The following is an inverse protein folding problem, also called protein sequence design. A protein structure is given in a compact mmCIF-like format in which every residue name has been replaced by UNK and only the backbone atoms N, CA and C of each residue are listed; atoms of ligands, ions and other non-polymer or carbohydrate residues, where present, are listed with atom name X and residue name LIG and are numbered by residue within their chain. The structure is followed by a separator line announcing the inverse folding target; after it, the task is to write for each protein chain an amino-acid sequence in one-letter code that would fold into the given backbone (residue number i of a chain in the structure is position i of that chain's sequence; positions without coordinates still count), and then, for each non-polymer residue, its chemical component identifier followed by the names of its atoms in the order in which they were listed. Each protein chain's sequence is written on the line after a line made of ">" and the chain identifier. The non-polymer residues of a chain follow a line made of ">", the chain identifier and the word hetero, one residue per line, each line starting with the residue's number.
data_IF_400068370304
#
_entry.id   IF_400068370304
#
_cell.length_a   1.000
_cell.length_b   1.000
_cell.length_c   1.000
_cell.angle_alpha   90.00
_cell.angle_beta   90.00
_cell.angle_gamma   90.00
#
_symmetry.space_group_name_H-M   'P 1'
#
loop_
_entity.id
_entity.type
_entity.pdbx_description
1 polymer ?
#
# COMPACT_ATOMS: atom_id res chain seq x y z
N UNK A 1 -15.71 -16.25 39.08
CA UNK A 1 -14.33 -15.66 37.99
C UNK A 1 -14.77 -14.59 37.16
N UNK A 2 -14.74 -13.52 37.44
CA UNK A 2 -14.70 -12.39 36.58
C UNK A 2 -13.63 -12.54 35.55
N UNK A 3 -14.05 -12.59 34.35
CA UNK A 3 -12.91 -12.27 33.33
C UNK A 3 -12.79 -10.57 32.98
N UNK A 4 -11.36 -10.56 33.83
CA UNK A 4 -11.19 -9.21 34.07
C UNK A 4 -10.97 -8.60 32.12
N UNK A 5 -12.24 -7.73 31.88
CA UNK A 5 -11.24 -7.02 30.55
C UNK A 5 -10.34 -6.01 30.26
N UNK A 6 -9.38 -6.35 30.12
CA UNK A 6 -8.30 -4.82 30.55
C UNK A 6 -8.14 -4.33 29.02
N UNK A 7 -9.13 -3.08 29.30
CA UNK A 7 -9.65 -1.99 28.34
C UNK A 7 -8.39 -1.21 28.71
N UNK A 8 -7.44 -1.62 27.25
CA UNK A 8 -6.05 -0.04 27.78
C UNK A 8 -7.12 0.91 27.16
N UNK A 9 -6.86 1.97 28.24
CA UNK A 9 -7.65 3.36 28.41
C UNK A 9 -6.74 3.96 27.03
N UNK A 10 -7.44 3.94 25.91
CA UNK A 10 -7.31 4.73 25.22
C UNK A 10 -6.80 6.22 25.59
N UNK A 11 -5.95 6.63 26.32
CA UNK A 11 -5.65 8.24 26.59
C UNK A 11 -5.92 9.23 25.41
N UNK A 12 -6.45 9.95 24.72
CA UNK A 12 -7.10 10.72 23.92
C UNK A 12 -6.06 12.19 24.42
N UNK A 13 -5.37 12.47 23.58
CA UNK A 13 -4.25 13.84 23.88
C UNK A 13 -5.31 15.09 23.53
N UNK A 14 -4.37 16.25 24.14
CA UNK A 14 -5.31 17.35 23.92
C UNK A 14 -5.13 17.79 22.52
N UNK A 15 -6.23 18.48 22.00
CA UNK A 15 -7.14 18.14 20.63
C UNK A 15 -5.99 19.02 19.68
N UNK A 16 -5.49 19.85 20.51
CA UNK A 16 -4.33 21.12 19.97
C UNK A 16 -3.17 20.75 19.15
N UNK A 17 -3.15 19.05 19.12
CA UNK A 17 -1.70 18.91 18.60
C UNK A 17 -1.40 17.97 16.88
N UNK A 18 -2.57 17.89 16.29
CA UNK A 18 -2.74 17.26 14.89
C UNK A 18 -2.92 18.10 14.14
N UNK A 19 -2.27 18.13 12.93
CA UNK A 19 -2.17 19.92 11.94
C UNK A 19 -3.48 19.78 11.22
N UNK A 20 -3.78 18.37 10.96
CA UNK A 20 -5.47 17.77 10.21
C UNK A 20 -6.29 17.73 11.15
N UNK A 21 -7.74 18.66 11.03
CA UNK A 21 -8.77 19.37 11.81
C UNK A 21 -9.31 18.27 11.71
N UNK A 22 -9.56 17.33 11.10
CA UNK A 22 -10.10 15.69 10.87
C UNK A 22 -9.61 15.05 11.32
N UNK A 23 -8.07 15.01 12.02
CA UNK A 23 -7.38 13.52 12.53
C UNK A 23 -7.80 13.69 14.31
N UNK A 24 -7.90 12.31 14.63
CA UNK A 24 -8.01 12.12 16.13
C UNK A 24 -6.58 12.02 16.72
N UNK A 25 -6.53 12.47 17.87
CA UNK A 25 -5.07 12.31 18.35
C UNK A 25 -5.32 11.40 20.07
N UNK A 26 -4.36 10.15 19.53
CA UNK A 26 -4.03 9.73 20.77
C UNK A 26 -2.64 9.36 21.19
N UNK A 27 -2.82 8.82 22.09
CA UNK A 27 -1.24 8.73 23.37
C UNK A 27 -1.05 7.57 23.33
N UNK A 28 0.36 6.68 21.97
CA UNK A 28 0.70 5.65 22.51
C UNK A 28 1.68 5.24 23.05
N UNK A 29 1.84 4.57 23.87
CA UNK A 29 3.70 4.69 24.26
C UNK A 29 4.13 5.83 24.49
N UNK A 30 3.57 6.85 25.04
CA UNK A 30 4.64 8.47 24.69
C UNK A 30 4.98 8.45 23.48
N UNK A 31 4.13 8.77 22.26
CA UNK A 31 3.98 8.95 21.08
C UNK A 31 2.98 9.64 20.79
N UNK A 32 2.87 11.28 20.50
CA UNK A 32 1.51 11.61 19.93
C UNK A 32 1.17 10.95 18.59
N UNK A 33 -0.10 10.77 18.57
CA UNK A 33 -0.45 9.95 17.13
C UNK A 33 -1.79 10.72 16.34
N UNK A 34 -1.91 11.16 15.23
CA UNK A 34 -2.78 11.61 14.66
C UNK A 34 -3.05 10.26 13.83
N UNK A 35 -4.50 10.40 13.69
CA UNK A 35 -5.33 9.09 13.21
C UNK A 35 -6.46 9.41 12.51
N UNK A 36 -6.41 9.37 11.04
CA UNK A 36 -7.81 9.37 10.47
C UNK A 36 -9.06 8.96 11.21
N UNK A 37 -10.19 9.79 11.01
CA UNK A 37 -11.01 8.47 11.81
C UNK A 37 -11.74 7.80 11.18
N UNK A 38 -12.54 7.26 11.49
CA UNK A 38 -13.54 6.17 10.35
C UNK A 38 -14.19 6.93 9.15
N UNK A 39 -14.32 6.36 7.70
CA UNK A 39 -14.71 7.06 6.50
C UNK A 39 -13.74 7.58 5.76
N UNK A 40 -12.41 8.31 6.68
CA UNK A 40 -11.76 9.21 5.92
C UNK A 40 -10.15 8.30 5.93
N UNK A 41 -9.36 8.59 5.08
CA UNK A 41 -8.57 8.00 4.55
C UNK A 41 -6.93 9.27 4.59
N UNK A 42 -5.95 8.58 4.84
CA UNK A 42 -4.64 9.67 5.42
C UNK A 42 -3.53 8.93 6.35
N UNK A 43 -2.49 9.16 6.73
CA UNK A 43 -1.28 9.64 7.59
C UNK A 43 -1.82 9.97 8.86
N UNK A 44 -3.12 10.87 9.07
CA UNK A 44 -3.54 11.44 10.31
C UNK A 44 -2.89 13.13 10.47
N UNK A 45 -1.59 12.99 10.51
CA UNK A 45 -0.69 14.10 10.71
C UNK A 45 -0.70 15.05 10.04
N UNK A 46 -0.84 14.85 8.57
CA UNK A 46 -0.92 15.48 7.61
C UNK A 46 -2.17 15.91 6.89
N UNK A 47 -3.12 14.89 6.39
CA UNK A 47 -4.50 14.84 5.94
C UNK A 47 -5.10 14.19 6.37
N UNK A 48 -6.46 13.68 6.46
CA UNK A 48 -7.25 13.15 6.51
C UNK A 48 -8.52 13.64 5.57
N UNK A 49 -8.71 12.28 4.58
CA UNK A 49 -9.84 12.59 3.36
C UNK A 49 -10.69 12.19 3.59
N UNK A 50 -11.86 12.11 3.01
CA UNK A 50 -13.32 11.43 2.93
C UNK A 50 -13.40 11.10 1.62
N UNK A 51 -13.79 9.40 1.38
CA UNK A 51 -14.41 8.83 0.19
C UNK A 51 -14.64 10.08 -0.63
N UNK A 52 -15.89 10.90 0.29
CA UNK A 52 -16.86 12.27 -0.59
C UNK A 52 -15.72 13.35 -1.27
N UNK A 53 -14.69 13.58 -0.93
CA UNK A 53 -13.69 14.73 -1.48
C UNK A 53 -12.92 14.50 -2.77
N UNK A 54 -12.49 15.69 -3.19
CA UNK A 54 -12.17 15.74 -4.96
C UNK A 54 -10.94 14.58 -4.90
N UNK A 55 -10.92 14.58 -6.44
CA UNK A 55 -10.18 13.70 -7.06
C UNK A 55 -8.55 13.81 -6.25
N UNK A 56 -7.87 12.60 -5.54
CA UNK A 56 -6.96 12.34 -5.36
C UNK A 56 -5.81 11.44 -6.01
N UNK A 57 -4.57 12.14 -5.99
CA UNK A 57 -3.32 11.03 -6.82
C UNK A 57 -2.42 10.99 -6.09
N UNK A 58 -2.29 9.66 -5.95
CA UNK A 58 -1.35 9.19 -5.39
C UNK A 58 -0.02 8.38 -6.03
N UNK A 59 1.05 8.90 -6.75
CA UNK A 59 1.66 8.69 -7.25
C UNK A 59 3.34 8.21 -7.27
N UNK A 60 3.68 7.00 -7.70
CA UNK A 60 4.60 6.45 -7.12
C UNK A 60 5.61 6.28 -8.24
N UNK A 61 6.86 6.74 -8.75
CA UNK A 61 7.60 6.53 -9.14
C UNK A 61 9.10 5.88 -8.87
N UNK A 62 9.82 4.87 -10.02
CA UNK A 62 11.23 4.44 -9.50
C UNK A 62 12.07 3.70 -10.66
N UNK A 63 12.39 3.03 -10.25
CA UNK A 63 12.96 1.49 -10.78
C UNK A 63 13.13 -0.03 -10.45
N UNK A 64 12.74 -0.76 -11.23
CA UNK A 64 12.77 -2.13 -10.88
C UNK A 64 14.14 -2.73 -11.47
N UNK A 65 15.03 -3.36 -10.64
CA UNK A 65 16.18 -3.83 -11.08
C UNK A 65 16.10 -5.62 -10.70
N UNK A 66 17.04 -5.74 -11.96
CA UNK A 66 16.91 -7.59 -11.98
C UNK A 66 18.43 -7.59 -11.84
N UNK A 67 18.80 -8.43 -10.74
CA UNK A 67 20.04 -9.18 -10.42
C UNK A 67 20.16 -10.59 -10.45
N UNK A 68 20.81 -10.65 -11.35
CA UNK A 68 21.50 -12.01 -11.90
C UNK A 68 22.40 -12.83 -10.24
N UNK A 69 22.08 -13.94 -9.75
CA UNK A 69 22.92 -14.67 -8.82
C UNK A 69 24.09 -14.38 -8.62
N UNK A 70 24.80 -14.33 -9.44
CA UNK A 70 25.96 -14.13 -9.83
C UNK A 70 26.12 -12.66 -9.36
N UNK A 71 25.48 -11.43 -9.62
CA UNK A 71 25.91 -10.01 -9.22
C UNK A 71 26.57 -9.46 -10.50
N UNK A 72 26.57 -9.90 -11.53
CA UNK A 72 27.45 -9.66 -12.73
C UNK A 72 26.66 -8.71 -13.74
N UNK A 73 25.50 -8.96 -13.61
CA UNK A 73 24.04 -8.07 -14.77
C UNK A 73 23.12 -8.07 -13.79
N UNK A 74 23.02 -6.66 -13.70
CA UNK A 74 21.29 -5.52 -13.74
C UNK A 74 20.94 -5.32 -14.67
N UNK A 75 19.72 -5.12 -15.10
CA UNK A 75 18.55 -4.56 -15.54
C UNK A 75 17.73 -4.49 -15.21
N UNK A 76 17.73 -2.51 -15.24
CA UNK A 76 16.61 -1.77 -14.74
C UNK A 76 15.75 -1.00 -15.77
N UNK A 77 15.01 -1.41 -14.98
CA UNK A 77 13.56 -0.62 -15.99
C UNK A 77 12.66 0.61 -15.32
N UNK A 78 12.19 0.97 -16.12
CA UNK A 78 10.96 2.34 -15.14
C UNK A 78 9.97 1.50 -14.59
N UNK A 79 9.66 1.59 -13.35
CA UNK A 79 8.27 1.31 -12.97
C UNK A 79 7.42 2.45 -12.10
N UNK A 80 6.14 2.70 -12.14
CA UNK A 80 5.17 3.58 -11.65
C UNK A 80 4.16 2.49 -10.87
N UNK A 81 3.71 3.55 -9.87
CA UNK A 81 2.38 2.96 -8.94
C UNK A 81 1.49 4.27 -9.43
N UNK A 82 0.45 4.44 -9.54
CA UNK A 82 -0.80 5.30 -9.44
C UNK A 82 -1.73 4.98 -9.45
N UNK A 83 -2.68 5.50 -8.03
CA UNK A 83 -3.94 5.10 -7.48
C UNK A 83 -4.90 6.82 -7.84
N UNK A 84 -5.75 6.41 -8.86
CA UNK A 84 -6.89 7.48 -9.20
C UNK A 84 -7.99 7.19 -8.69
N UNK A 85 -8.12 8.46 -7.43
CA UNK A 85 -9.98 8.37 -7.39
C UNK A 85 -10.55 9.45 -8.19
N UNK A 86 -11.22 9.24 -9.07
CA UNK A 86 -12.32 9.96 -10.01
C UNK A 86 -13.81 9.38 -8.78
N UNK A 87 -14.44 10.23 -9.25
CA UNK A 87 -16.28 9.62 -9.16
C UNK A 87 -16.35 8.29 -9.43
N UNK A 88 -16.28 7.47 -8.17
CA UNK A 88 -16.15 6.09 -9.14
C UNK A 88 -15.32 4.86 -8.01
N UNK A 89 -14.90 3.42 -8.28
CA UNK A 89 -14.12 2.93 -7.62
C UNK A 89 -12.90 3.17 -7.65
N UNK A 90 -11.73 3.03 -6.31
CA UNK A 90 -10.58 3.34 -7.11
C UNK A 90 -9.50 2.52 -8.03
N UNK A 91 -9.37 3.30 -8.69
CA UNK A 91 -8.20 2.35 -9.66
C UNK A 91 -6.84 2.71 -9.32
N UNK A 92 -6.12 1.41 -8.90
CA UNK A 92 -4.75 0.96 -8.97
C UNK A 92 -4.00 0.59 -9.85
N UNK A 93 -3.06 1.41 -10.84
CA UNK A 93 -2.35 0.93 -11.64
C UNK A 93 -0.88 1.01 -11.65
N UNK A 94 0.00 -0.43 -11.46
CA UNK A 94 1.16 0.02 -11.12
C UNK A 94 1.36 -0.69 -12.46
N UNK A 95 2.72 0.14 -13.16
CA UNK A 95 3.18 -0.54 -14.56
C UNK A 95 4.86 -0.54 -14.49
N UNK A 96 5.35 -1.46 -15.41
CA UNK A 96 6.40 -1.57 -15.65
C UNK A 96 7.21 -1.27 -17.20
N UNK A 97 7.63 -0.01 -17.96
CA UNK A 97 8.01 0.33 -18.66
C UNK A 97 9.05 -0.11 -19.75
N UNK A 98 9.05 -0.07 -21.00
CA UNK A 98 10.51 -0.18 -21.56
C UNK A 98 11.42 -1.64 -21.42
N UNK A 99 10.38 -2.84 -21.51
CA UNK A 99 10.27 -4.41 -21.19
C UNK A 99 10.69 -4.75 -22.65
N UNK A 100 11.69 -5.27 -22.60
CA UNK A 100 12.07 -5.95 -23.90
C UNK A 100 10.92 -6.67 -24.84
N UNK A 101 10.29 -6.64 -25.65
CA UNK A 101 8.61 -7.44 -26.17
C UNK A 101 9.06 -9.28 -26.20
N UNK A 102 10.49 -9.83 -26.09
CA UNK A 102 10.67 -11.26 -25.74
C UNK A 102 11.81 -11.25 -24.98
N UNK A 103 12.68 -12.35 -24.74
CA UNK A 103 13.59 -13.22 -24.42
C UNK A 103 13.62 -13.35 -22.76
N UNK A 104 14.64 -13.62 -22.18
CA UNK A 104 14.78 -13.48 -20.73
C UNK A 104 14.53 -12.95 -19.47
N UNK A 105 14.68 -11.56 -20.00
CA UNK A 105 14.23 -10.92 -19.00
C UNK A 105 12.53 -10.10 -19.35
N UNK A 106 12.11 -10.08 -20.55
CA UNK A 106 10.59 -10.22 -20.63
C UNK A 106 9.91 -10.97 -19.71
N UNK A 107 10.32 -12.64 -19.87
CA UNK A 107 9.68 -13.68 -18.98
C UNK A 107 9.93 -13.20 -17.73
N UNK A 108 11.15 -13.08 -17.26
CA UNK A 108 11.60 -13.02 -15.69
C UNK A 108 10.59 -11.63 -15.30
N UNK A 109 10.04 -10.43 -15.88
CA UNK A 109 9.32 -9.66 -15.76
C UNK A 109 7.81 -9.74 -15.32
N UNK A 110 7.38 -11.14 -16.19
CA UNK A 110 6.01 -11.21 -16.54
C UNK A 110 5.98 -11.98 -15.53
N UNK A 111 6.64 -12.93 -14.80
CA UNK A 111 6.83 -13.65 -13.49
C UNK A 111 6.26 -12.80 -12.19
N UNK A 112 6.73 -11.10 -12.27
CA UNK A 112 6.57 -10.09 -10.96
C UNK A 112 5.39 -9.67 -11.06
N UNK A 113 4.61 -10.03 -12.12
CA UNK A 113 2.55 -9.69 -12.37
C UNK A 113 1.68 -9.51 -11.31
N UNK A 114 2.13 -10.75 -10.19
CA UNK A 114 1.68 -11.05 -8.96
C UNK A 114 2.20 -9.66 -7.44
N UNK A 115 3.33 -9.39 -7.78
CA UNK A 115 3.72 -8.53 -6.96
C UNK A 115 3.09 -7.50 -7.54
N UNK A 116 2.58 -6.79 -8.71
CA UNK A 116 2.16 -5.61 -8.78
C UNK A 116 0.73 -5.28 -8.25
N UNK A 117 0.14 -6.02 -8.16
CA UNK A 117 -1.24 -6.73 -6.99
C UNK A 117 -0.77 -5.99 -5.48
N UNK A 118 -0.07 -6.16 -5.49
CA UNK A 118 0.64 -6.43 -4.05
C UNK A 118 0.99 -4.50 -4.21
N UNK A 119 1.28 -4.32 -4.74
CA UNK A 119 2.09 -3.11 -4.77
C UNK A 119 0.38 -2.20 -4.98
N UNK A 120 -0.22 -2.32 -5.68
CA UNK A 120 -1.96 -1.80 -5.83
C UNK A 120 -2.67 -1.60 -4.65
N UNK A 121 -2.46 -3.03 -3.58
CA UNK A 121 -3.06 -2.77 -2.44
C UNK A 121 -2.58 -2.22 -1.61
N UNK A 122 -1.52 -1.76 -1.85
CA UNK A 122 -1.18 -0.75 -0.54
C UNK A 122 -1.96 0.27 -0.15
N UNK A 123 -2.83 0.94 -1.27
CA UNK A 123 -3.81 2.44 -1.19
C UNK A 123 -5.26 1.83 -1.40
N UNK A 124 -5.07 0.71 -1.11
CA UNK A 124 -6.88 0.28 -1.10
C UNK A 124 -7.26 1.15 -0.46
N UNK A 125 -8.71 1.07 -0.57
CA UNK A 125 -10.15 2.33 0.12
C UNK A 125 -10.85 1.43 1.27
N UNK A 126 -10.86 1.82 2.45
CA UNK A 126 -12.13 1.21 2.87
C UNK A 126 -13.37 0.89 2.21
N UNK A 127 -14.02 0.41 2.51
CA UNK A 127 -15.43 -0.05 2.05
C UNK A 127 -16.87 0.28 2.77
N UNK A 128 -16.49 0.36 4.74
CA UNK A 128 -16.86 0.44 5.26
C UNK A 128 -16.89 1.63 5.94
N UNK A 129 -17.29 2.04 6.50
CA UNK A 129 -17.13 3.79 7.76
C UNK A 129 -16.85 3.14 9.16
N UNK A 130 -15.87 2.06 9.30
CA UNK A 130 -15.58 1.85 10.12
C UNK A 130 -13.54 1.83 10.52
N UNK A 131 -12.76 1.82 11.45
CA UNK A 131 -11.33 2.02 11.40
C UNK A 131 -10.75 0.80 10.97
N UNK A 132 -10.84 0.68 9.65
CA UNK A 132 -9.67 -0.09 9.05
C UNK A 132 -8.67 0.67 8.62
N UNK A 133 -7.03 0.47 8.01
CA UNK A 133 -6.08 1.09 7.85
C UNK A 133 -5.61 0.13 6.90
N UNK A 134 -5.46 1.11 5.40
CA UNK A 134 -4.31 0.57 4.93
C UNK A 134 -3.01 0.80 4.83
N UNK A 135 -2.22 0.05 3.96
CA UNK A 135 -0.63 0.28 4.64
C UNK A 135 -0.28 1.52 4.26
N UNK A 136 -1.03 2.42 3.75
CA UNK A 136 -0.19 4.05 3.28
C UNK A 136 -0.98 4.86 4.28
N UNK A 137 -2.17 4.40 4.81
CA UNK A 137 -2.37 4.98 6.54
C UNK A 137 -1.76 4.80 7.18
N UNK A 138 -1.51 3.08 7.81
CA UNK A 138 -0.65 2.59 8.69
C UNK A 138 1.00 3.33 9.00
N UNK A 139 1.63 3.66 7.53
CA UNK A 139 2.81 4.20 7.70
C UNK A 139 2.89 5.86 7.53
N UNK A 140 1.74 6.56 8.18
CA UNK A 140 1.72 7.58 7.86
C UNK A 140 1.60 7.96 6.25
N UNK A 141 1.30 7.91 5.60
CA UNK A 141 1.33 8.23 4.09
C UNK A 141 2.52 7.85 3.31
N UNK A 142 3.14 6.69 3.59
CA UNK A 142 4.97 6.54 3.72
C UNK A 142 5.78 7.78 3.72
N UNK A 143 5.45 8.80 4.90
CA UNK A 143 6.45 9.48 5.06
C UNK A 143 7.91 8.83 5.65
N UNK A 144 7.67 8.21 6.75
CA UNK A 144 8.98 6.97 6.23
C UNK A 144 8.86 6.21 5.42
N UNK A 145 10.58 5.86 5.39
CA UNK A 145 11.17 4.74 3.96
C UNK A 145 10.13 3.26 4.69
N UNK A 146 9.38 2.56 3.38
CA UNK A 146 8.56 1.49 4.09
C UNK A 146 9.46 0.37 2.87
N UNK A 147 9.83 -0.68 3.43
CA UNK A 147 10.83 -1.81 3.41
C UNK A 147 9.55 -3.04 2.92
N UNK A 148 9.16 -3.54 2.10
CA UNK A 148 8.34 -4.59 1.72
C UNK A 148 9.51 -5.57 1.24
N UNK A 149 9.63 -6.51 1.90
CA UNK A 149 10.42 -8.03 1.30
C UNK A 149 9.22 -8.70 0.83
N UNK A 150 9.54 -9.67 -0.10
CA UNK A 150 9.18 -10.74 -0.38
C UNK A 150 10.04 -11.70 -1.19
N UNK A 151 9.51 -13.16 -0.18
CA UNK A 151 9.81 -14.64 -1.09
C UNK A 151 9.05 -15.46 -2.14
N UNK A 152 9.02 -15.21 -3.34
CA UNK A 152 8.62 -15.48 -3.91
C UNK A 152 9.19 -17.20 -4.87
N UNK A 153 8.33 -18.42 -4.33
CA UNK A 153 8.63 -19.64 -4.94
C UNK A 153 7.91 -19.95 -6.01
N UNK A 154 8.61 -20.42 -7.30
CA UNK A 154 8.27 -20.97 -8.75
C UNK A 154 8.26 -22.29 -9.00
N UNK A 155 7.30 -23.08 -8.54
CA UNK A 155 7.45 -24.38 -9.07
C UNK A 155 8.55 -25.05 -9.99
N UNK A 156 9.76 -25.33 -10.06
CA UNK A 156 10.56 -26.05 -10.92
C UNK A 156 11.48 -25.18 -11.16
N UNK A 157 11.00 -23.77 -11.01
CA UNK A 157 11.73 -22.54 -11.43
C UNK A 157 12.78 -21.88 -10.32
N UNK A 158 12.37 -22.01 -8.96
CA UNK A 158 13.29 -21.78 -7.85
C UNK A 158 12.60 -20.72 -7.43
N UNK A 159 13.10 -19.46 -7.16
CA UNK A 159 13.02 -18.72 -5.99
C UNK A 159 13.73 -17.18 -6.46
N UNK A 160 12.92 -16.06 -6.33
CA UNK A 160 12.74 -14.62 -6.19
C UNK A 160 13.18 -14.00 -4.92
N UNK A 161 13.89 -13.22 -4.65
CA UNK A 161 13.59 -12.48 -3.39
C UNK A 161 13.90 -11.46 -3.81
N UNK A 162 12.56 -10.63 -3.35
CA UNK A 162 12.00 -8.95 -3.95
C UNK A 162 11.79 -7.97 -3.01
N UNK A 163 12.68 -7.01 -2.99
CA UNK A 163 12.45 -5.99 -2.27
C UNK A 163 12.16 -4.33 -2.65
N UNK A 164 11.28 -4.10 -2.39
CA UNK A 164 10.94 -3.01 -2.73
C UNK A 164 10.73 -1.70 -1.46
N UNK A 165 11.79 -0.62 -1.77
CA UNK A 165 12.00 1.21 -0.78
C UNK A 165 10.88 1.82 -0.95
N UNK A 166 9.79 1.95 -0.41
CA UNK A 166 8.71 3.32 -0.96
C UNK A 166 9.05 3.88 0.40
N UNK A 167 8.77 5.56 -0.41
CA UNK A 167 9.03 6.89 0.35
C UNK A 167 8.79 7.73 0.02
N UNK A 168 7.79 8.91 0.66
CA UNK A 168 7.22 9.95 -0.03
C UNK A 168 8.10 10.59 -0.24
N UNK A 169 7.77 11.68 -1.21
CA UNK A 169 8.97 12.97 -1.32
C UNK A 169 8.08 14.15 -1.41
N UNK A 170 6.52 14.31 -1.68
CA UNK A 170 6.19 15.69 -1.56
C UNK A 170 4.57 15.10 -1.17
N UNK A 171 3.90 15.80 0.03
CA UNK A 171 2.49 15.82 0.22
C UNK A 171 2.22 17.00 0.05
N UNK A 172 0.59 17.25 -1.06
CA UNK A 172 0.14 18.39 -0.89
C UNK A 172 -1.67 17.68 -0.98
N UNK A 173 -2.71 18.51 -0.58
CA UNK A 173 -3.60 18.92 -0.23
C UNK A 173 -4.92 17.41 -1.38
N UNK A 174 -4.48 17.68 -2.67
CA UNK A 174 -4.71 17.02 -3.71
C UNK A 174 -4.01 15.61 -4.22
N UNK A 175 -2.55 15.98 -4.00
CA UNK A 175 -2.14 15.24 -4.38
C UNK A 175 -0.45 14.79 -4.07
N UNK A 176 0.11 13.51 -4.22
CA UNK A 176 1.06 12.33 -3.21
C UNK A 176 1.92 11.80 -4.45
N UNK A 177 3.14 12.60 -4.16
CA UNK A 177 3.98 11.70 -4.99
C UNK A 177 5.32 11.15 -4.17
N UNK A 178 5.86 10.09 -4.52
CA UNK A 178 7.06 9.57 -4.25
C UNK A 178 7.63 8.75 -5.16
N UNK A 179 8.77 7.99 -4.21
CA UNK A 179 9.60 7.11 -4.81
C UNK A 179 9.30 5.46 -4.79
N UNK A 180 9.09 4.74 -5.83
CA UNK A 180 9.26 3.20 -5.37
C UNK A 180 10.80 2.54 -6.42
N UNK A 181 11.60 2.16 -5.59
CA UNK A 181 12.46 0.87 -5.96
C UNK A 181 12.45 -0.23 -5.98
N UNK A 182 12.40 -1.35 -6.80
CA UNK A 182 12.60 -2.34 -6.60
C UNK A 182 13.47 -2.93 -6.97
N UNK A 183 14.07 -4.01 -6.24
CA UNK A 183 14.98 -4.82 -6.61
C UNK A 183 14.48 -6.42 -6.47
N UNK A 184 15.04 -7.46 -7.16
CA UNK A 184 14.72 -8.79 -7.74
C UNK A 184 16.16 -9.26 -7.70
N UNK A 185 16.15 -9.93 -6.66
CA UNK A 185 17.73 -11.22 -6.54
C UNK A 185 17.03 -12.61 -6.79
N UNK A 186 17.74 -12.89 -7.83
CA UNK A 186 17.70 -14.36 -8.30
C UNK A 186 18.17 -15.20 -6.74
N UNK A 187 17.86 -16.05 -6.71
CA UNK A 187 18.40 -17.20 -5.93
C UNK A 187 19.42 -18.14 -6.94
N UNK A 188 20.33 -18.55 -6.36
CA UNK A 188 21.84 -19.13 -7.60
C UNK A 188 21.05 -20.49 -7.93
N UNK A 189 20.17 -20.94 -7.73
CA UNK A 189 19.40 -22.18 -7.87
C UNK A 189 17.95 -21.91 -9.30
N UNK A 190 17.84 -20.52 -9.32
CA UNK A 190 16.73 -20.37 -10.07
C UNK A 190 17.00 -20.13 -11.31
N UNK A 191 15.79 -21.00 -12.33
CA UNK A 191 15.95 -20.76 -13.76
C UNK A 191 15.32 -20.25 -14.58
N UNK A 192 15.72 -19.73 -15.08
CA UNK A 192 14.80 -18.23 -16.00
C UNK A 192 14.10 -18.94 -16.90
N UNK A 193 12.60 -18.34 -16.98
CA UNK A 193 11.77 -19.19 -17.74
C UNK A 193 11.48 -19.32 -19.37
N UNK A 194 11.98 -20.40 -20.30
CA UNK A 194 12.01 -20.43 -21.65
C UNK A 194 10.88 -19.89 -22.26
N UNK A 195 9.89 -19.96 -21.30
CA UNK A 195 8.36 -19.71 -22.06
C UNK A 195 7.21 -18.43 -21.20
N UNK A 196 6.33 -17.77 -21.54
CA UNK A 196 5.86 -16.71 -21.24
C UNK A 196 4.97 -17.66 -19.96
N UNK A 197 4.68 -16.97 -18.54
CA UNK A 197 3.66 -17.25 -18.05
C UNK A 197 2.97 -16.36 -17.98
N UNK A 198 1.56 -16.11 -17.46
CA UNK A 198 0.80 -15.29 -17.47
C UNK A 198 -0.53 -15.79 -16.44
N UNK A 199 -0.81 -14.83 -15.78
CA UNK A 199 -2.06 -14.74 -14.41
C UNK A 199 -3.31 -14.64 -15.64
N UNK A 200 -3.90 -15.69 -14.93
CA UNK A 200 -5.73 -15.43 -15.41
C UNK A 200 -6.22 -15.18 -14.58
N UNK A 201 -6.19 -15.13 -13.47
CA UNK A 201 -6.46 -14.70 -12.16
C UNK A 201 -5.54 -14.74 -11.33
N UNK A 202 -6.00 -13.52 -10.26
CA UNK A 202 -4.55 -13.41 -9.16
C UNK A 202 -5.87 -14.39 -7.78
N UNK A 203 -5.48 -15.81 -7.85
CA UNK A 203 -5.73 -16.83 -6.70
C UNK A 203 -6.91 -16.41 -6.55
N UNK A 204 -7.61 -16.32 -5.18
CA UNK A 204 -9.23 -15.89 -4.85
C UNK A 204 -9.42 -14.10 -4.96
N UNK A 205 -8.09 -13.51 -5.65
CA UNK A 205 -8.60 -12.08 -5.51
C UNK A 205 -8.35 -11.46 -4.86
N UNK A 206 -7.89 -12.15 -3.34
CA UNK A 206 -7.74 -11.37 -1.94
C UNK A 206 -6.24 -11.43 -1.70
N UNK A 207 -5.58 -10.33 -0.82
CA UNK A 207 -4.22 -9.95 0.31
C UNK A 207 -4.71 -9.78 1.21
N UNK A 208 -4.01 -10.53 2.26
CA UNK A 208 -4.38 -10.46 3.27
C UNK A 208 -3.00 -10.30 4.47
N UNK A 209 -2.86 -9.19 5.31
CA UNK A 209 -2.08 -8.66 6.24
C UNK A 209 -2.43 -8.10 7.37
N UNK A 210 -0.94 -8.22 8.29
CA UNK A 210 -1.57 -7.74 9.82
C UNK A 210 -0.27 -7.38 10.28
N UNK A 211 -0.71 -6.46 11.35
CA UNK A 211 0.48 -6.15 12.03
C UNK A 211 0.84 -7.73 12.83
N UNK A 212 2.21 -7.99 13.21
CA UNK A 212 2.60 -8.67 13.81
C UNK A 212 3.89 -8.70 15.15
N UNK A 213 4.46 -6.94 15.12
CA UNK A 213 5.23 -6.26 15.76
C UNK A 213 5.50 -5.32 15.66
N UNK A 214 6.28 -4.56 16.69
CA UNK A 214 6.51 -2.90 16.54
C UNK A 214 6.83 -2.66 14.88
N UNK A 215 6.47 -1.91 14.03
CA UNK A 215 6.84 -1.50 12.72
C UNK A 215 6.73 -2.20 12.06
N UNK A 216 6.27 -3.66 11.89
CA UNK A 216 6.40 -4.97 11.06
C UNK A 216 4.96 -5.80 10.82
N UNK A 217 4.40 -5.44 9.16
CA UNK A 217 3.52 -6.09 8.82
C UNK A 217 3.94 -7.50 8.12
N UNK A 218 2.96 -8.64 8.06
CA UNK A 218 2.72 -8.95 7.46
C UNK A 218 1.85 -10.39 6.68
N UNK A 219 2.68 -10.05 5.20
CA UNK A 219 1.47 -10.30 4.52
C UNK A 219 1.48 -11.89 4.31
N UNK A 220 -0.02 -12.68 4.18
CA UNK A 220 -0.05 -13.98 4.81
C UNK A 220 0.76 -15.00 3.29
N UNK A 221 0.65 -16.41 3.32
CA UNK A 221 1.15 -16.70 2.32
C UNK A 221 0.07 -17.26 1.40
N UNK A 222 0.40 -16.72 0.01
CA UNK A 222 -0.33 -16.86 -1.42
C UNK A 222 -0.32 -18.16 -1.85
N UNK A 223 -1.06 -18.60 -2.46
CA UNK A 223 -0.63 -19.97 -3.50
C UNK A 223 -1.45 -19.43 -5.05
N UNK A 224 -0.44 -19.24 -6.11
CA UNK A 224 -1.35 -18.72 -7.20
C UNK A 224 -0.99 -19.97 -8.45
N UNK A 225 -1.56 -19.62 -9.63
CA UNK A 225 -1.14 -20.45 -10.63
C UNK A 225 -1.10 -19.57 -12.07
N UNK A 226 -0.12 -19.57 -12.34
CA UNK A 226 0.61 -19.02 -13.62
C UNK A 226 0.56 -20.22 -15.01
N UNK A 227 0.08 -20.01 -16.43
CA UNK A 227 -0.65 -20.71 -17.08
C UNK A 227 0.00 -20.23 -18.78
N UNK A 228 1.20 -21.22 -19.46
CA UNK A 228 1.44 -20.33 -20.74
C UNK A 228 0.08 -20.57 -21.73
N UNK A 229 0.31 -19.35 -22.63
CA UNK A 229 -0.20 -18.76 -23.56
C UNK A 229 -0.45 -19.96 -24.93
N UNK A 230 0.64 -20.11 -24.92
CA UNK A 230 0.90 -21.25 -26.41
C UNK A 230 0.79 -22.49 -26.35
N UNK A 231 0.54 -23.26 -25.19
CA UNK A 231 0.76 -24.72 -25.22
C UNK A 231 -0.66 -25.40 -25.18
N UNK A 232 -1.03 -26.66 -25.93
CA UNK A 232 -2.13 -27.24 -25.71
C UNK A 232 -1.70 -28.61 -25.17
N UNK A 233 -2.14 -29.22 -24.10
CA UNK A 233 -2.61 -28.36 -23.08
C UNK A 233 -1.94 -27.25 -21.88
N UNK A 234 -2.35 -26.04 -21.71
CA UNK A 234 -1.00 -25.04 -20.72
C UNK A 234 -0.34 -25.63 -19.91
N UNK A 235 0.73 -25.41 -19.95
CA UNK A 235 1.42 -26.16 -18.56
C UNK A 235 1.16 -24.81 -17.67
N UNK A 236 1.10 -25.54 -16.39
CA UNK A 236 0.91 -25.06 -15.47
C UNK A 236 2.03 -24.63 -14.01
N UNK A 237 2.14 -23.22 -13.10
CA UNK A 237 3.26 -23.13 -12.76
C UNK A 237 3.15 -22.50 -11.78
N UNK A 238 3.40 -23.45 -10.50
CA UNK A 238 2.33 -22.83 -8.97
C UNK A 238 3.32 -21.96 -8.56
N UNK A 239 2.95 -21.04 -7.88
CA UNK A 239 3.86 -20.11 -7.03
C UNK A 239 3.37 -19.66 -5.78
N UNK A 240 4.38 -19.68 -4.85
CA UNK A 240 3.78 -19.45 -3.35
C UNK A 240 4.96 -18.29 -2.97
N UNK A 241 3.90 -16.98 -2.44
CA UNK A 241 4.43 -15.59 -2.09
C UNK A 241 4.41 -15.51 -0.80
N UNK A 242 5.20 -15.30 0.23
CA UNK A 242 4.87 -14.57 1.62
C UNK A 242 5.55 -13.72 1.40
N UNK A 243 5.36 -12.27 1.98
CA UNK A 243 5.48 -10.94 2.39
C UNK A 243 5.99 -10.27 4.07
N UNK A 244 6.57 -9.57 4.22
CA UNK A 244 6.84 -8.60 5.32
C UNK A 244 6.77 -7.24 4.81
N UNK A 245 6.73 -6.26 5.79
CA UNK A 245 7.04 -5.07 5.59
C UNK A 245 7.80 -4.38 6.96
N UNK A 246 8.30 -3.84 6.78
CA UNK A 246 9.45 -3.28 7.75
C UNK A 246 9.25 -1.49 7.52
N UNK A 247 8.50 -0.83 8.45
CA UNK A 247 8.48 0.45 8.95
C UNK A 247 9.13 1.43 9.94
N UNK A 248 9.97 2.40 9.65
CA UNK A 248 10.52 2.76 11.13
C UNK A 248 8.98 3.39 12.12
N UNK A 249 8.74 3.24 13.09
CA UNK A 249 7.66 3.87 13.92
C UNK A 249 8.08 5.14 14.54
N UNK A 250 7.64 6.28 14.59
CA UNK A 250 7.64 7.26 14.74
C UNK A 250 6.29 8.41 15.03
N UNK A 251 5.95 9.16 15.09
CA UNK A 251 4.27 10.09 15.47
C UNK A 251 3.83 9.78 14.22
N UNK A 252 4.30 9.37 12.88
CA UNK A 252 3.50 9.43 11.71
C UNK A 252 2.76 7.96 11.37
N UNK A 253 3.35 7.26 11.63
CA UNK A 253 3.62 5.29 12.06
C UNK A 253 3.44 5.17 12.85
N UNK A 254 2.68 5.61 13.57
CA UNK A 254 2.39 5.11 15.32
C UNK A 254 1.32 4.32 15.25
N UNK A 255 0.44 4.16 14.48
CA UNK A 255 -0.17 2.86 14.03
C UNK A 255 0.14 1.56 14.21
N UNK A 256 1.50 1.64 14.11
CA UNK A 256 2.41 0.09 13.82
C UNK A 256 3.54 0.19 15.20
N UNK A 257 3.02 1.06 16.22
CA UNK A 257 3.86 1.14 17.77
C UNK A 257 3.25 -0.12 18.76
N UNK A 258 3.60 -0.27 19.60
CA UNK A 258 2.94 -1.14 20.46
C UNK A 258 2.16 -1.00 21.65
N UNK A 259 0.54 -1.56 21.30
CA UNK A 259 -0.85 -0.86 22.31
C UNK A 259 -0.97 0.01 21.04
N UNK A 260 -1.00 0.42 20.18
CA UNK A 260 -1.63 1.18 19.35
C UNK A 260 -3.33 0.46 19.02
N UNK A 261 -4.34 1.31 18.40
CA UNK A 261 -5.19 0.49 17.99
C UNK A 261 -5.05 -0.42 16.96
N UNK A 262 -4.10 -0.90 16.54
CA UNK A 262 -4.09 -1.95 15.95
C UNK A 262 -3.51 -3.14 16.94
N UNK A 263 -4.00 -4.13 17.62
CA UNK A 263 -3.74 -5.26 18.43
C UNK A 263 -2.88 -6.19 17.43
N UNK A 264 -1.63 -6.23 17.96
CA UNK A 264 -0.89 -7.40 17.47
C UNK A 264 -1.37 -8.90 16.95
N UNK A 265 -1.24 -9.93 15.94
CA UNK A 265 -1.90 -10.68 15.18
C UNK A 265 -3.38 -11.40 15.56
N UNK A 266 -4.41 -10.58 15.73
CA UNK A 266 -5.82 -10.32 16.25
C UNK A 266 -6.47 -9.34 15.05
N UNK A 267 -5.40 -8.76 14.72
CA UNK A 267 -6.38 -7.68 13.95
C UNK A 267 -5.31 -7.64 12.63
N UNK A 268 -6.41 -7.91 11.91
CA UNK A 268 -5.70 -8.37 10.09
C UNK A 268 -7.01 -7.80 9.09
N UNK A 269 -5.96 -7.02 7.97
CA UNK A 269 -7.23 -6.44 7.49
C UNK A 269 -7.23 -7.47 5.77
N UNK A 270 -7.99 -7.06 4.65
CA UNK A 270 -8.05 -8.05 3.69
C UNK A 270 -8.07 -6.97 2.41
N UNK A 271 -7.64 -7.28 1.18
CA UNK A 271 -7.79 -6.41 0.24
C UNK A 271 -8.41 -7.10 -0.73
N UNK A 272 -9.28 -6.84 -1.11
CA UNK A 272 -9.94 -7.24 -2.16
C UNK A 272 -9.68 -6.87 -3.65
N UNK A 273 -9.53 -7.29 -4.50
CA UNK A 273 -9.17 -7.29 -6.21
C UNK A 273 -10.38 -7.34 -7.11
N UNK A 274 -11.37 -8.34 -6.61
CA UNK A 274 -12.13 -8.76 -7.45
C UNK A 274 -13.09 -7.38 -7.73
N UNK A 275 -13.79 -7.59 -8.85
CA UNK A 275 -13.84 -8.43 -10.07
C UNK A 275 -13.01 -8.23 -11.23
N UNK A 276 -12.39 -7.17 -11.03
CA UNK A 276 -11.73 -6.27 -12.42
C UNK A 276 -10.01 -6.22 -12.63
N UNK A 277 -9.69 -7.20 -11.63
CA UNK A 277 -8.14 -7.22 -11.35
C UNK A 277 -7.35 -7.98 -12.43
N UNK A 278 -7.06 -7.36 -13.52
CA UNK A 278 -6.03 -7.62 -14.65
C UNK A 278 -4.55 -7.47 -14.72
N UNK A 279 -3.57 -8.56 -15.16
CA UNK A 279 -2.56 -7.78 -15.95
C UNK A 279 -2.33 -8.51 -17.44
N UNK A 280 -1.69 -7.17 -18.01
CA UNK A 280 -1.57 -7.33 -18.93
C UNK A 280 0.33 -7.09 -19.76
N UNK A 281 0.19 -7.08 -20.95
CA UNK A 281 1.30 -6.72 -21.58
C UNK A 281 0.74 -5.91 -23.21
N UNK A 282 1.50 -4.65 -23.19
CA UNK A 282 1.34 -3.77 -24.32
C UNK A 282 2.48 -3.55 -25.04
N UNK A 283 2.41 -4.04 -26.47
CA UNK A 283 3.44 -3.97 -26.98
C UNK A 283 3.00 -2.62 -28.42
N UNK A 284 3.28 -1.17 -28.29
CA UNK A 284 2.74 -0.70 -29.31
C UNK A 284 3.61 -1.24 -31.01
N UNK A 285 2.88 -0.93 -32.30
CA UNK A 285 3.24 -1.90 -33.34
C UNK A 285 4.37 -0.84 -33.32
N UNK A 286 5.52 -1.96 -34.18
CA UNK A 286 6.93 -2.05 -34.63
C UNK A 286 7.37 -1.69 -33.11
N UNK A 287 7.42 -1.52 -31.92
CA UNK A 287 8.15 -1.42 -30.81
C UNK A 287 8.95 -2.94 -30.51
N UNK A 288 10.07 -3.02 -30.33
CA UNK A 288 10.82 -3.98 -29.59
C UNK A 288 10.75 -3.61 -28.06
N UNK A 289 10.00 -2.52 -27.43
CA UNK A 289 9.94 -2.56 -25.78
C UNK A 289 8.25 -2.31 -25.48
N UNK A 290 7.80 -2.81 -24.63
CA UNK A 290 6.68 -3.08 -24.39
C UNK A 290 5.81 -2.50 -22.54
N UNK A 291 4.81 -2.25 -22.42
CA UNK A 291 4.83 -2.17 -21.08
C UNK A 291 3.80 -3.02 -20.33
N UNK A 292 4.74 -3.82 -19.31
CA UNK A 292 3.89 -4.76 -18.42
C UNK A 292 3.12 -3.52 -17.52
N UNK A 293 1.43 -4.05 -17.12
CA UNK A 293 0.67 -3.65 -16.23
C UNK A 293 -0.45 -3.95 -15.65
N UNK A 294 -0.88 -3.89 -14.18
CA UNK A 294 -1.63 -4.56 -13.64
C UNK A 294 -2.96 -3.52 -13.27
N UNK A 295 -3.81 -3.42 -13.68
CA UNK A 295 -5.05 -2.47 -13.15
C UNK A 295 -5.89 -2.97 -12.42
N UNK A 296 -5.90 -2.87 -10.71
CA UNK A 296 -7.01 -3.27 -9.86
C UNK A 296 -7.78 -2.32 -9.27
N UNK A 297 -9.09 -2.80 -8.83
CA UNK A 297 -9.68 -1.73 -7.56
C UNK A 297 -9.91 -2.47 -6.34
N UNK A 298 -8.72 -2.37 -5.46
CA UNK A 298 -8.32 -2.33 -4.33
C UNK A 298 -9.12 -2.13 -3.36
N UNK A 299 -10.35 -3.03 -3.38
CA UNK A 299 -11.45 -2.44 -1.78
C UNK A 299 -10.77 -3.13 -0.14
N UNK A 300 -10.51 -2.58 0.73
CA UNK A 300 -10.51 -3.25 2.14
C UNK A 300 -10.98 -3.21 3.10
N UNK A 301 -11.18 -4.37 3.70
CA UNK A 301 -12.11 -4.97 4.25
C UNK A 301 -11.34 -5.37 5.62
N UNK A 302 -11.73 -5.27 7.00
CA UNK A 302 -11.57 -5.45 8.28
C UNK A 302 -12.17 -7.18 8.48
N UNK A 303 -10.94 -8.06 9.12
CA UNK A 303 -11.59 -9.47 9.02
C UNK A 303 -12.54 -9.36 10.64
N UNK A 304 -12.33 -8.86 11.15
CA UNK A 304 -13.66 -8.55 12.28
C UNK A 304 -14.42 -7.45 12.08
N UNK A 305 -15.78 -7.61 12.55
CA UNK A 305 -16.90 -6.66 12.73
C UNK A 305 -16.37 -5.29 13.57
N UNK A 306 -15.79 -4.43 13.37
CA UNK A 306 -15.89 -3.05 13.76
C UNK A 306 -16.65 -2.48 13.96
N UNK A 307 -16.40 -1.47 15.20
CA UNK A 307 -17.61 -0.31 15.28
C UNK A 307 -17.41 0.50 14.32
N UNK A 308 -18.97 0.62 13.32
CA UNK A 308 -19.03 1.37 12.17
C UNK A 308 -19.90 2.60 12.96
N UNK A 309 -19.19 3.75 12.57
CA UNK A 309 -19.92 4.79 12.62
C UNK A 309 -20.60 5.31 11.63
N UNK A 310 -22.30 5.72 11.95
CA UNK A 310 -23.23 6.11 10.87
C UNK A 310 -22.79 6.87 10.31
N UNK A 311 -22.73 7.06 8.63
CA UNK A 311 -22.14 8.13 7.67
C UNK A 311 -23.08 9.33 8.12
N UNK A 312 -21.63 10.17 8.69
CA UNK A 312 -21.99 11.99 8.26
C UNK A 312 -21.14 12.19 8.12
N UNK A 313 -20.45 13.35 7.86
CA UNK A 313 -20.01 14.91 7.77
C UNK A 313 -19.31 14.67 8.98
N UNK A 314 -18.25 14.04 9.20
CA UNK A 314 -18.06 15.14 10.81
C UNK A 314 -17.42 16.88 10.67
N UNK A 315 -17.76 17.46 11.80
CA UNK A 315 -17.45 18.84 11.29
C UNK A 315 -16.01 18.71 11.33
N UNK A 316 -15.29 19.76 10.94
CA UNK A 316 -13.43 19.84 11.26
C UNK A 316 -13.61 19.99 12.68
N UNK A 317 -12.47 20.07 13.47
CA UNK A 317 -12.07 20.64 14.79
C UNK A 317 -12.36 22.09 14.56
N UNK A 318 -12.39 23.08 15.11
CA UNK A 318 -12.17 24.53 14.66
C UNK A 318 -10.75 24.85 15.61
N UNK A 319 -9.78 24.89 14.65
CA UNK A 319 -8.53 25.34 14.86
C UNK A 319 -8.50 26.89 15.27
N UNK A 320 -8.58 27.50 16.77
CA UNK A 320 -8.59 28.42 16.92
C UNK A 320 -7.08 29.72 16.82
N UNK A 321 -6.83 29.20 15.98
CA UNK A 321 -5.55 30.33 15.53
C UNK A 321 -5.57 31.45 15.60
N UNK A 322 -4.75 32.09 17.06
CA UNK A 322 -4.47 33.32 17.79
C UNK A 322 -4.06 35.13 16.70
N UNK A 323 -5.05 34.26 15.53
CA UNK A 323 -4.54 35.98 14.67
C UNK A 323 -5.93 36.50 14.14
N UNK A 324 -7.13 36.41 15.15
CA UNK A 324 -8.57 36.98 15.19
C UNK A 324 -8.28 37.70 16.77
N UNK A 325 -7.47 37.67 17.45
CA UNK A 325 -7.07 38.70 18.33
C UNK A 325 -6.45 39.32 18.39
N UNK A 326 -5.66 39.61 17.15
CA UNK A 326 -4.85 40.65 17.35
C UNK A 326 -5.12 41.95 16.21
N UNK A 327 -6.43 41.34 15.16
CA UNK A 327 -7.12 42.35 14.36
C UNK A 327 -8.24 43.01 15.14
N UNK A 328 -8.16 43.09 16.54
CA UNK A 328 -9.68 43.43 17.24
C UNK A 328 -8.93 44.77 18.16
N UNK A 329 -7.45 44.41 18.65
CA UNK A 329 -6.57 45.39 19.47
C UNK A 329 -5.89 46.64 18.30
N UNK A 330 -5.78 46.18 16.58
CA UNK A 330 -5.64 47.26 15.84
C UNK A 330 -6.80 47.82 15.57
N UNK A 331 -7.66 47.44 16.06
CA UNK A 331 -9.39 48.98 15.44
C UNK A 331 -9.59 49.54 16.20
N UNK A 332 -9.07 49.02 18.07
CA UNK A 332 -9.28 50.12 19.00
C UNK A 332 -8.69 50.99 19.60
N UNK A 333 -7.21 50.42 18.79
CA UNK A 333 -6.43 52.26 18.81
C UNK A 333 -6.57 53.17 17.84
N UNK A 334 -7.63 53.20 17.03
CA UNK A 334 -7.87 54.13 15.69
C UNK A 334 -9.11 55.00 16.35
N UNK A 335 -9.10 54.87 17.49
CA UNK A 335 -10.67 55.93 18.29
C UNK A 335 -10.53 57.05 18.94
#
# INVERSE_FOLDING_TARGET
>A
MEHDLIFVTLVECEAINCEDPYAECFNFTSTVCCVCPPGFNGGGWEQCINRRSVDRFIRLKGMISIKSPDGNYEHSYPISHETIMMRGPLLGQTAIYDVPSMGAVHNILRLLTPLLHYINSLTSFPTENSRIYNIFSLTGGFSNLVRLRFNVSYQRLGNLLIEAMIQRSISDSDYYEGNMNVEVRSEKSFKVPKEIYTERQFGDGTIHYSKIARGVLRFRRKHLRLTTMKHQPPRVLRVSIIGTGYVTVDEAACLLQNGSLIEEAKDGFTVRLDPKGYCNTVCPHSSTFCTIYCLDYPLLESRQALYTEAEGIRKPRIIDTEDEEKKKVEEEEDV
#
